data_IF_233720343718
#
_entry.id   IF_233720343718
#
_cell.length_a   1.000
_cell.length_b   1.000
_cell.length_c   1.000
_cell.angle_alpha   90.00
_cell.angle_beta   90.00
_cell.angle_gamma   90.00
#
_symmetry.space_group_name_H-M   'P 1'
#
loop_
_entity.id
_entity.type
_entity.pdbx_description
1 polymer ?
#
# COMPACT_ATOMS: atom_id res chain seq x y z
N UNK A 1 4.27 58.84 -46.11
CA UNK A 1 2.87 58.46 -46.34
C UNK A 1 4.07 57.02 -45.52
N UNK A 2 5.25 56.83 -45.32
CA UNK A 2 6.00 55.69 -44.40
C UNK A 2 6.16 55.66 -42.88
N UNK A 3 5.31 57.05 -42.29
CA UNK A 3 5.88 56.70 -41.03
C UNK A 3 4.43 56.32 -40.15
N UNK A 4 3.06 56.21 -40.81
CA UNK A 4 1.82 55.81 -40.18
C UNK A 4 2.11 53.98 -40.19
N UNK A 5 3.01 53.52 -40.93
CA UNK A 5 2.95 51.98 -40.62
C UNK A 5 3.97 51.37 -39.51
N UNK A 6 4.81 52.19 -39.73
CA UNK A 6 5.99 51.76 -38.24
C UNK A 6 5.87 52.01 -36.96
N UNK A 7 4.57 53.21 -36.62
CA UNK A 7 4.07 53.56 -35.78
C UNK A 7 2.73 52.20 -35.56
N UNK A 8 1.93 51.42 -36.64
CA UNK A 8 1.10 50.49 -36.48
C UNK A 8 1.58 49.10 -35.78
N UNK A 9 3.06 48.91 -36.74
CA UNK A 9 3.98 47.54 -36.20
C UNK A 9 3.89 47.35 -34.75
N UNK A 10 5.00 48.68 -34.26
CA UNK A 10 5.49 48.61 -33.40
C UNK A 10 4.50 48.37 -32.33
N UNK A 11 3.14 48.96 -32.03
CA UNK A 11 2.37 48.89 -31.58
C UNK A 11 1.75 47.41 -31.12
N UNK A 12 1.48 47.22 -32.48
CA UNK A 12 0.92 45.58 -32.49
C UNK A 12 2.22 44.29 -31.65
N UNK A 13 3.29 44.84 -32.03
CA UNK A 13 4.65 43.56 -31.55
C UNK A 13 4.47 43.84 -29.76
N UNK A 14 4.41 45.22 -29.43
CA UNK A 14 4.11 45.74 -27.81
C UNK A 14 3.17 44.95 -27.39
N UNK A 15 1.56 44.95 -27.87
CA UNK A 15 0.76 44.08 -27.58
C UNK A 15 0.77 42.63 -27.69
N UNK A 16 1.37 42.33 -28.56
CA UNK A 16 1.73 40.58 -28.47
C UNK A 16 3.04 40.22 -27.23
N UNK A 17 4.01 41.36 -26.72
CA UNK A 17 4.85 40.73 -25.91
C UNK A 17 4.10 40.86 -24.60
N UNK A 18 3.00 42.03 -24.38
CA UNK A 18 2.26 42.17 -23.24
C UNK A 18 1.27 40.74 -23.06
N UNK A 19 0.77 40.08 -24.15
CA UNK A 19 0.23 39.04 -23.86
C UNK A 19 0.75 37.92 -23.78
N UNK A 20 1.93 38.03 -24.17
CA UNK A 20 3.00 36.76 -24.11
C UNK A 20 3.73 36.93 -22.63
N UNK A 21 3.72 37.96 -21.90
CA UNK A 21 4.76 38.38 -20.65
C UNK A 21 3.47 38.61 -19.55
N UNK A 22 2.22 38.22 -19.76
CA UNK A 22 1.31 38.40 -18.39
C UNK A 22 1.55 36.72 -17.63
N UNK A 23 2.18 37.12 -16.24
CA UNK A 23 2.14 35.98 -15.78
C UNK A 23 1.23 34.77 -16.15
N UNK A 24 0.73 34.21 -16.50
CA UNK A 24 0.25 33.08 -16.21
C UNK A 24 0.43 33.13 -14.57
N UNK A 25 -1.13 33.47 -13.56
CA UNK A 25 -0.40 33.69 -12.55
C UNK A 25 -0.64 31.72 -12.20
N UNK A 26 1.06 31.85 -11.27
CA UNK A 26 1.30 31.00 -11.03
C UNK A 26 0.32 30.16 -10.08
N UNK A 27 -0.31 29.24 -10.75
CA UNK A 27 -1.44 28.35 -10.23
C UNK A 27 -0.46 27.42 -9.41
N UNK A 28 -0.72 27.36 -8.24
CA UNK A 28 -0.25 26.82 -7.30
C UNK A 28 -0.42 25.42 -7.15
N UNK A 29 1.20 24.61 -7.52
CA UNK A 29 1.66 23.27 -7.71
C UNK A 29 1.03 22.10 -6.61
N UNK A 30 -0.12 22.52 -6.08
CA UNK A 30 -0.31 21.96 -4.74
C UNK A 30 -1.98 21.97 -4.83
N UNK A 31 -2.55 21.85 -6.24
CA UNK A 31 -4.14 21.06 -6.31
C UNK A 31 -4.39 20.61 -7.36
N UNK A 32 -3.97 19.29 -6.78
CA UNK A 32 -4.29 18.07 -7.78
C UNK A 32 -5.05 17.03 -6.72
N UNK A 33 -6.48 17.79 -6.11
CA UNK A 33 -7.41 16.91 -5.74
C UNK A 33 -8.54 17.63 -6.28
N UNK A 34 -8.50 18.53 -7.64
CA UNK A 34 -9.74 19.38 -7.89
C UNK A 34 -10.32 18.14 -8.76
N UNK A 35 -10.69 16.96 -9.15
CA UNK A 35 -12.11 16.22 -9.09
C UNK A 35 -13.15 16.61 -7.91
N UNK A 36 -13.60 17.77 -8.15
CA UNK A 36 -14.79 17.89 -7.32
C UNK A 36 -15.31 17.71 -6.35
N UNK A 37 -14.79 18.65 -5.69
CA UNK A 37 -15.20 18.05 -3.89
C UNK A 37 -16.72 18.54 -3.50
N UNK A 38 -17.38 17.84 -4.15
CA UNK A 38 -18.64 18.43 -3.58
C UNK A 38 -19.58 17.16 -2.81
N UNK A 39 -18.77 15.27 -3.19
CA UNK A 39 -19.94 14.58 -2.86
C UNK A 39 -19.08 13.14 -2.21
N UNK A 40 -18.50 13.25 -1.37
CA UNK A 40 -18.21 12.00 -0.14
C UNK A 40 -18.65 10.84 -1.05
N UNK A 41 -18.00 10.02 -2.38
CA UNK A 41 -18.36 9.25 -2.93
C UNK A 41 -18.46 8.17 -1.80
N UNK A 42 -19.13 7.16 -2.14
CA UNK A 42 -19.70 5.99 -0.47
C UNK A 42 -18.83 4.98 -0.50
N UNK A 43 -17.75 4.97 -1.64
CA UNK A 43 -17.25 3.89 -1.75
C UNK A 43 -15.76 3.94 -1.96
N UNK A 44 -14.97 4.94 -1.76
CA UNK A 44 -13.85 4.65 -1.74
C UNK A 44 -13.18 4.13 -0.52
N UNK A 45 -12.34 3.17 -0.90
CA UNK A 45 -11.33 2.01 0.66
C UNK A 45 -10.37 1.93 -0.01
N UNK A 46 -9.94 2.10 1.27
CA UNK A 46 -7.73 1.63 1.44
C UNK A 46 -8.11 0.95 2.67
N UNK A 47 -7.04 0.03 1.89
CA UNK A 47 -6.57 -1.57 2.37
C UNK A 47 -5.32 -1.12 2.75
N UNK A 48 -5.09 -0.67 3.76
CA UNK A 48 -3.09 0.24 3.96
C UNK A 48 -2.53 -1.46 4.39
N UNK A 49 -1.98 -2.11 3.70
CA UNK A 49 -1.35 -3.36 4.26
C UNK A 49 0.40 -3.36 4.40
N UNK A 50 1.00 -4.16 5.54
CA UNK A 50 2.62 -4.33 5.99
C UNK A 50 2.67 -5.83 5.55
N UNK A 51 3.70 -5.83 4.86
CA UNK A 51 4.58 -7.29 4.66
C UNK A 51 5.76 -6.48 5.70
N UNK A 52 6.41 -8.43 5.95
CA UNK A 52 7.81 -8.53 6.58
C UNK A 52 8.04 -8.56 7.78
N UNK A 53 6.55 -8.28 8.76
CA UNK A 53 6.65 -8.01 10.51
C UNK A 53 6.32 -9.67 11.05
N UNK A 54 6.55 -9.68 12.14
CA UNK A 54 6.76 -8.38 13.29
C UNK A 54 7.93 -7.81 12.93
N UNK A 55 8.77 -6.72 13.60
CA UNK A 55 10.17 -6.35 14.12
C UNK A 55 9.85 -5.74 14.95
N UNK A 56 10.96 -5.57 15.95
CA UNK A 56 11.17 -5.14 17.20
C UNK A 56 11.05 -3.74 16.97
N UNK A 57 11.81 -2.92 15.85
CA UNK A 57 12.39 -1.42 15.87
C UNK A 57 11.06 -0.95 15.30
N UNK A 58 10.44 -1.39 14.11
CA UNK A 58 9.76 -0.58 13.36
C UNK A 58 7.96 -1.00 13.48
N UNK A 59 7.34 -1.97 13.70
CA UNK A 59 5.82 -2.92 13.76
C UNK A 59 5.53 -1.85 14.61
N UNK A 60 6.38 -1.89 15.65
CA UNK A 60 5.68 -0.90 16.96
C UNK A 60 5.50 0.28 16.92
N UNK A 61 6.31 1.36 16.18
CA UNK A 61 6.15 2.76 15.90
C UNK A 61 5.15 2.72 15.01
N UNK A 62 4.90 1.87 13.62
CA UNK A 62 3.52 1.80 12.91
C UNK A 62 2.38 1.41 13.47
N UNK A 63 2.49 0.69 14.32
CA UNK A 63 1.22 0.59 15.47
C UNK A 63 0.67 1.77 15.76
N UNK A 64 1.59 2.69 16.72
CA UNK A 64 1.57 3.51 17.34
C UNK A 64 0.68 4.71 16.71
N UNK A 65 1.75 4.86 15.05
CA UNK A 65 1.09 5.75 14.29
C UNK A 65 -0.45 5.94 13.95
N UNK A 66 -0.48 4.33 13.77
CA UNK A 66 -1.89 4.13 13.03
C UNK A 66 -3.15 4.09 14.05
N UNK A 67 -2.51 3.97 15.47
CA UNK A 67 -3.36 4.46 16.56
C UNK A 67 -4.37 6.09 16.65
N UNK A 68 -2.83 6.33 16.51
CA UNK A 68 -2.92 7.89 16.85
C UNK A 68 -3.87 8.57 15.21
N UNK A 69 -3.54 8.14 14.07
CA UNK A 69 -4.33 8.53 13.50
C UNK A 69 -5.98 7.59 13.39
N UNK A 70 -6.53 6.77 13.94
CA UNK A 70 -7.41 6.13 14.12
C UNK A 70 -7.68 5.20 13.18
N UNK A 71 -6.90 4.99 12.44
CA UNK A 71 -7.30 3.48 10.86
C UNK A 71 -6.68 2.64 11.37
N UNK A 72 -7.51 1.55 10.78
CA UNK A 72 -7.15 0.51 10.81
C UNK A 72 -5.99 -0.18 9.54
N UNK A 73 -5.44 -1.51 9.94
CA UNK A 73 -4.37 -1.78 8.48
C UNK A 73 -4.49 -3.41 8.68
N UNK A 74 -3.57 -4.17 7.48
CA UNK A 74 -3.50 -5.59 7.62
C UNK A 74 -2.26 -5.74 7.75
N UNK A 75 -1.88 -6.85 8.42
CA UNK A 75 -0.03 -7.14 8.53
C UNK A 75 -0.10 -8.72 8.40
N UNK A 76 0.52 -8.35 7.08
CA UNK A 76 1.17 -10.03 6.53
C UNK A 76 2.10 -10.41 7.02
N UNK A 77 2.59 -11.07 8.42
CA UNK A 77 3.27 -11.59 9.16
C UNK A 77 4.09 -12.68 8.79
N UNK A 78 5.57 -12.81 8.91
CA UNK A 78 6.73 -13.75 8.20
C UNK A 78 6.54 -14.48 9.87
N UNK A 79 6.15 -15.97 9.80
CA UNK A 79 6.15 -16.86 10.52
C UNK A 79 7.41 -16.77 12.11
N UNK A 80 8.69 -17.26 11.31
CA UNK A 80 9.45 -17.28 12.08
C UNK A 80 10.30 -16.02 12.97
N UNK A 81 9.59 -14.85 12.26
CA UNK A 81 9.92 -13.82 13.40
C UNK A 81 8.56 -13.17 14.49
N UNK A 82 7.97 -14.58 14.45
CA UNK A 82 6.42 -13.89 15.39
C UNK A 82 7.59 -14.57 16.93
N UNK A 83 8.82 -15.08 17.20
CA UNK A 83 8.83 -15.87 18.36
C UNK A 83 10.05 -14.43 18.72
N UNK A 84 9.20 -14.34 20.25
CA UNK A 84 9.90 -13.15 20.86
C UNK A 84 9.41 -12.07 20.79
N UNK A 85 8.39 -12.16 19.75
CA UNK A 85 7.15 -10.89 19.76
C UNK A 85 6.38 -10.96 19.00
N UNK A 86 5.71 -12.01 20.54
CA UNK A 86 3.92 -12.23 20.61
C UNK A 86 3.51 -11.11 21.34
N UNK A 87 3.79 -10.04 21.82
CA UNK A 87 3.35 -8.57 21.92
C UNK A 87 3.10 -8.32 20.65
N UNK A 88 3.59 -7.89 19.77
CA UNK A 88 3.44 -6.71 18.94
C UNK A 88 2.16 -7.88 17.73
N UNK A 89 2.04 -9.17 17.67
CA UNK A 89 0.91 -9.80 17.20
C UNK A 89 -0.38 -9.62 18.17
N UNK A 90 -0.50 -9.59 19.45
CA UNK A 90 -1.17 -9.30 20.47
C UNK A 90 -2.07 -7.80 20.19
N UNK A 91 -0.76 -6.65 19.94
CA UNK A 91 -1.08 -5.58 19.72
C UNK A 91 -1.93 -5.01 18.36
N UNK A 92 -1.03 -6.09 17.48
CA UNK A 92 -1.96 -6.05 15.76
C UNK A 92 -3.57 -6.58 16.35
N UNK A 93 -4.08 -7.37 17.05
CA UNK A 93 -4.85 -7.62 17.07
C UNK A 93 -6.20 -6.94 18.31
N UNK A 94 -5.38 -7.13 19.25
CA UNK A 94 -6.09 -5.76 20.12
C UNK A 94 -6.74 -4.48 19.28
N UNK A 95 -5.47 -3.86 18.72
CA UNK A 95 -5.60 -2.44 18.27
C UNK A 95 -6.89 -2.70 16.97
N UNK A 96 -7.50 -3.81 17.03
CA UNK A 96 -8.51 -3.87 15.76
C UNK A 96 -7.77 -4.32 14.12
N UNK A 97 -6.53 -4.73 13.78
CA UNK A 97 -5.48 -4.66 12.60
C UNK A 97 -5.79 -6.37 12.44
N UNK A 98 -6.10 -6.13 11.00
CA UNK A 98 -6.07 -7.77 10.24
C UNK A 98 -4.42 -8.04 10.57
N UNK A 99 -4.49 -10.02 10.87
CA UNK A 99 -3.36 -10.58 10.60
C UNK A 99 -3.43 -11.56 9.14
N UNK A 100 -2.43 -11.42 8.29
CA UNK A 100 -2.59 -11.96 7.09
C UNK A 100 -0.94 -13.00 7.25
N UNK A 101 -0.88 -14.11 6.71
CA UNK A 101 0.36 -15.33 6.64
C UNK A 101 1.07 -14.74 5.44
N UNK A 102 2.31 -14.37 5.61
CA UNK A 102 3.42 -14.20 4.78
C UNK A 102 4.49 -15.03 4.63
N UNK A 103 3.87 -16.51 4.91
CA UNK A 103 5.30 -17.59 4.89
C UNK A 103 5.75 -17.62 6.16
N UNK A 104 6.55 -19.17 7.05
CA UNK A 104 7.59 -19.36 7.62
C UNK A 104 8.39 -18.82 7.39
N UNK A 105 9.37 -18.98 6.15
CA UNK A 105 10.87 -18.87 5.99
C UNK A 105 11.46 -17.53 5.31
N UNK A 106 10.57 -16.67 4.54
CA UNK A 106 10.64 -15.78 3.66
C UNK A 106 11.72 -16.18 2.46
N UNK A 107 12.20 -17.48 2.36
CA UNK A 107 13.41 -17.95 1.40
C UNK A 107 11.95 -18.36 0.18
N UNK A 108 12.52 -17.47 -0.36
CA UNK A 108 11.71 -18.04 -2.08
C UNK A 108 12.56 -19.38 -2.81
N UNK A 109 13.36 -19.78 -2.29
CA UNK A 109 14.06 -21.52 -2.72
C UNK A 109 13.47 -21.96 -2.43
N UNK A 110 12.73 -22.50 -0.88
CA UNK A 110 12.24 -22.77 -0.33
C UNK A 110 10.43 -22.93 -0.82
N UNK A 111 10.05 -21.79 -0.68
CA UNK A 111 8.75 -21.18 -0.38
C UNK A 111 8.11 -22.07 -2.19
N UNK A 112 8.72 -21.59 -3.10
CA UNK A 112 8.56 -21.72 -4.45
C UNK A 112 9.33 -22.92 -5.25
N UNK A 113 9.55 -23.70 -4.11
CA UNK A 113 10.46 -24.99 -4.81
C UNK A 113 9.08 -26.11 -5.39
N UNK A 114 7.81 -26.15 -4.75
CA UNK A 114 6.37 -26.75 -5.10
C UNK A 114 5.71 -26.34 -4.41
N UNK A 115 3.88 -26.92 -5.13
CA UNK A 115 3.28 -26.07 -4.54
C UNK A 115 2.48 -26.27 -2.76
N UNK A 116 3.12 -27.64 -2.27
CA UNK A 116 3.29 -28.40 -1.07
C UNK A 116 3.96 -27.62 -0.52
N UNK A 117 5.19 -27.32 -0.48
CA UNK A 117 5.95 -26.31 0.40
C UNK A 117 5.29 -24.99 0.68
N UNK A 118 5.04 -24.36 -0.52
CA UNK A 118 4.39 -23.23 -0.49
C UNK A 118 2.94 -23.30 0.44
N UNK A 119 2.32 -24.51 0.55
CA UNK A 119 1.38 -24.81 1.59
C UNK A 119 1.77 -24.48 2.85
N UNK A 120 2.87 -25.46 2.93
CA UNK A 120 3.49 -26.01 4.17
C UNK A 120 3.80 -24.68 4.78
N UNK A 121 4.85 -23.71 4.50
CA UNK A 121 4.76 -22.23 4.46
C UNK A 121 4.09 -21.87 5.25
N UNK A 122 2.68 -21.52 4.57
CA UNK A 122 1.15 -21.15 5.34
C UNK A 122 1.09 -21.30 6.28
N UNK A 123 1.03 -23.04 6.40
CA UNK A 123 0.32 -23.85 7.06
C UNK A 123 0.91 -23.59 8.57
N UNK A 124 2.79 -23.67 8.54
CA UNK A 124 3.57 -23.25 9.85
C UNK A 124 3.32 -22.10 10.19
N UNK A 125 3.06 -20.85 9.25
CA UNK A 125 2.65 -19.40 9.71
C UNK A 125 1.56 -19.67 10.68
N UNK A 126 0.70 -19.95 9.84
CA UNK A 126 -0.69 -19.97 10.58
C UNK A 126 -0.57 -20.60 12.20
N UNK A 127 0.15 -21.99 12.55
CA UNK A 127 0.43 -22.19 13.28
C UNK A 127 0.69 -21.81 14.65
N UNK A 128 2.01 -21.14 14.13
CA UNK A 128 2.40 -19.86 15.28
C UNK A 128 1.51 -18.33 15.21
N UNK A 129 1.37 -18.21 14.63
CA UNK A 129 -0.20 -17.01 14.93
C UNK A 129 -1.11 -17.87 15.90
N UNK A 130 -1.63 -19.24 15.31
CA UNK A 130 -2.66 -19.82 16.50
C UNK A 130 -2.09 -20.16 17.80
N UNK A 131 -0.97 -20.29 17.94
CA UNK A 131 -0.18 -20.32 19.50
C UNK A 131 -0.34 -19.10 20.16
N UNK A 132 0.00 -17.98 19.41
CA UNK A 132 -0.33 -16.71 20.37
C UNK A 132 -1.94 -16.13 20.45
N UNK A 133 -2.43 -16.31 19.53
CA UNK A 133 -3.68 -15.35 19.54
C UNK A 133 -5.60 -16.12 19.67
N UNK A 134 -4.90 -17.92 19.38
CA UNK A 134 -6.40 -18.69 19.62
C UNK A 134 -6.60 -19.08 18.18
N UNK A 135 -6.41 -17.96 17.37
CA UNK A 135 -7.13 -17.83 15.90
C UNK A 135 -6.38 -18.31 14.61
N UNK A 136 -6.59 -19.23 13.58
CA UNK A 136 -5.98 -19.50 12.37
C UNK A 136 -6.03 -18.38 11.10
N UNK A 137 -5.91 -16.69 11.00
CA UNK A 137 -6.04 -15.91 10.30
C UNK A 137 -5.85 -17.28 8.78
N UNK A 138 -7.14 -16.94 7.66
CA UNK A 138 -7.05 -17.46 6.47
C UNK A 138 -6.84 -16.67 5.21
N UNK A 139 -6.33 -15.03 5.64
CA UNK A 139 -5.56 -13.98 4.66
C UNK A 139 -4.23 -14.53 4.22
N UNK A 140 -3.57 -14.54 2.85
CA UNK A 140 -2.22 -15.07 2.99
C UNK A 140 -1.69 -13.81 1.72
N UNK A 141 -0.82 -13.57 1.51
CA UNK A 141 0.29 -12.41 0.64
C UNK A 141 1.25 -13.13 -0.08
N UNK A 142 1.60 -14.21 -0.90
CA UNK A 142 3.26 -14.39 -1.39
C UNK A 142 3.93 -13.44 -1.35
N UNK A 143 5.54 -13.89 -0.85
CA UNK A 143 6.39 -12.96 -0.89
C UNK A 143 6.88 -12.62 -2.67
N UNK A 144 7.39 -11.59 -2.58
CA UNK A 144 7.29 -10.93 -3.88
C UNK A 144 5.98 -11.17 -4.93
N UNK A 145 4.83 -11.12 -4.58
CA UNK A 145 3.58 -10.83 -4.76
C UNK A 145 3.35 -12.26 -5.94
N UNK A 146 1.55 -12.42 -5.93
CA UNK A 146 1.68 -13.81 -6.86
C UNK A 146 1.92 -13.94 -8.22
N UNK A 147 2.37 -12.72 -8.80
CA UNK A 147 2.83 -12.82 -10.45
C UNK A 147 3.73 -13.79 -10.66
N UNK A 148 3.67 -15.01 -11.63
CA UNK A 148 4.31 -16.30 -12.03
C UNK A 148 4.40 -17.24 -10.82
N UNK A 149 3.71 -17.07 -9.61
CA UNK A 149 4.16 -17.91 -8.67
C UNK A 149 2.64 -18.66 -8.54
N UNK A 150 1.36 -18.03 -8.88
CA UNK A 150 0.34 -18.63 -8.85
C UNK A 150 -0.28 -19.28 -9.88
N UNK A 151 -0.39 -20.62 -10.23
CA UNK A 151 -0.87 -21.57 -10.83
C UNK A 151 -2.14 -21.78 -10.47
N UNK A 152 -3.28 -22.34 -11.52
CA UNK A 152 -4.62 -22.71 -11.11
C UNK A 152 -4.53 -24.04 -10.52
N UNK A 153 -3.80 -24.73 -9.82
CA UNK A 153 -3.52 -26.30 -9.44
C UNK A 153 -3.05 -25.38 -7.70
N UNK A 154 -2.13 -24.55 -7.79
CA UNK A 154 -2.38 -24.29 -6.39
C UNK A 154 -3.10 -23.13 -5.51
N UNK A 155 -3.87 -22.11 -6.77
CA UNK A 155 -5.19 -21.17 -6.40
C UNK A 155 -6.03 -22.37 -5.76
N UNK A 156 -6.65 -23.67 -6.78
CA UNK A 156 -7.22 -24.60 -6.31
C UNK A 156 -7.04 -25.19 -5.19
N UNK A 157 -5.78 -25.33 -4.54
CA UNK A 157 -5.25 -25.80 -3.40
C UNK A 157 -4.95 -24.88 -2.23
N UNK A 158 -5.16 -23.61 -2.63
CA UNK A 158 -4.89 -22.80 -1.37
C UNK A 158 -7.06 -22.77 -0.90
N UNK A 159 -7.51 -22.65 -1.94
CA UNK A 159 -8.90 -22.43 -1.85
C UNK A 159 -9.67 -23.65 -0.78
N UNK A 160 -9.21 -24.54 -1.34
CA UNK A 160 -9.63 -26.00 -0.42
C UNK A 160 -8.70 -25.51 0.76
N UNK A 161 -8.05 -24.94 1.28
CA UNK A 161 -7.52 -24.95 2.76
C UNK A 161 -7.96 -23.41 3.02
N UNK A 162 -8.93 -23.27 2.75
CA UNK A 162 -9.94 -21.56 2.77
C UNK A 162 -9.06 -20.44 2.78
N UNK A 163 -7.54 -20.65 2.12
CA UNK A 163 -7.23 -19.66 1.93
C UNK A 163 -7.37 -18.35 0.85
N UNK A 164 -7.35 -16.83 1.11
CA UNK A 164 -7.54 -16.21 0.58
C UNK A 164 -6.03 -14.95 0.25
N UNK A 165 -6.09 -14.98 -1.12
CA UNK A 165 -4.76 -14.22 -1.73
C UNK A 165 -5.43 -12.56 -1.29
N UNK A 166 -4.54 -11.77 -0.88
CA UNK A 166 -4.34 -10.50 -1.50
C UNK A 166 -2.85 -10.18 -1.66
N UNK A 167 -2.67 -9.39 -2.88
CA UNK A 167 -1.80 -8.99 -3.40
C UNK A 167 -1.98 -7.16 -3.40
N UNK A 168 -1.30 -6.09 -4.47
CA UNK A 168 -1.97 -5.01 -4.35
C UNK A 168 -2.24 -4.17 -5.65
N UNK A 169 -2.38 -2.87 -5.63
CA UNK A 169 -2.82 -2.17 -6.76
C UNK A 169 -2.03 -0.70 -7.11
N UNK A 170 -1.45 -0.75 -5.66
CA UNK A 170 -0.38 0.45 -5.45
C UNK A 170 0.85 -0.12 -4.15
N UNK A 171 1.39 0.36 -4.44
CA UNK A 171 2.56 0.48 -3.84
C UNK A 171 3.77 1.63 -3.02
N UNK A 172 3.96 1.90 -2.28
CA UNK A 172 5.00 3.02 -1.93
C UNK A 172 6.84 2.60 -2.01
N UNK A 173 6.76 1.46 -2.58
CA UNK A 173 8.24 0.61 -3.12
C UNK A 173 9.02 0.49 -1.97
N UNK A 174 8.94 1.03 -0.41
CA UNK A 174 9.62 0.37 -0.01
C UNK A 174 10.65 -0.39 0.36
N UNK A 175 9.87 -1.91 -0.36
CA UNK A 175 10.80 -2.74 -0.08
C UNK A 175 11.84 -3.43 -1.35
N UNK A 176 11.81 -1.86 -2.08
CA UNK A 176 12.82 -2.35 -3.43
C UNK A 176 14.30 -1.48 -2.79
N UNK A 177 14.20 -0.32 -2.22
CA UNK A 177 15.56 0.18 -1.19
C UNK A 177 14.96 0.70 -0.09
N UNK A 178 15.11 0.58 1.20
CA UNK A 178 14.89 0.91 2.34
C UNK A 178 15.65 2.47 2.98
N UNK A 179 16.48 3.17 2.02
CA UNK A 179 17.20 4.47 1.83
C UNK A 179 16.21 5.36 1.27
N UNK A 180 15.23 4.71 0.41
CA UNK A 180 13.98 5.56 -0.33
C UNK A 180 13.56 6.33 0.50
N UNK A 181 13.65 8.14 -0.15
CA UNK A 181 13.26 9.50 0.55
C UNK A 181 12.28 9.16 1.06
N UNK A 182 11.57 10.07 2.14
CA UNK A 182 9.93 10.41 2.98
C UNK A 182 9.31 10.52 1.85
N UNK A 183 9.62 11.88 1.09
CA UNK A 183 8.61 12.52 -0.44
C UNK A 183 8.98 11.54 -1.46
N UNK A 184 10.10 10.88 -1.59
CA UNK A 184 9.42 9.94 -2.96
C UNK A 184 8.16 8.44 -2.46
N UNK A 185 8.50 7.90 -1.27
CA UNK A 185 7.41 7.12 -0.66
C UNK A 185 6.50 7.96 -0.44
N UNK A 186 5.88 8.92 -0.38
CA UNK A 186 4.84 9.84 -0.61
C UNK A 186 4.42 9.60 -1.93
N UNK A 187 5.01 10.45 -2.75
CA UNK A 187 5.08 9.91 -4.15
C UNK A 187 4.51 8.53 -4.69
N UNK A 188 5.05 7.77 -4.27
CA UNK A 188 4.41 6.35 -5.05
C UNK A 188 3.68 6.06 -4.39
N UNK A 189 3.16 6.51 -2.97
CA UNK A 189 2.01 6.29 -2.09
C UNK A 189 0.49 6.86 -3.07
N UNK A 190 0.37 8.42 -3.27
CA UNK A 190 -0.40 8.96 -3.81
C UNK A 190 -0.60 9.13 -5.39
N UNK A 191 0.15 8.18 -5.75
CA UNK A 191 0.17 8.27 -7.79
C UNK A 191 -0.91 7.85 -8.02
N UNK A 192 -1.54 7.80 -9.30
CA UNK A 192 -2.84 7.64 -9.65
C UNK A 192 -2.40 5.56 -9.85
N UNK A 193 -3.85 5.43 -9.16
CA UNK A 193 -4.14 4.04 -9.17
C UNK A 193 -4.95 3.73 -10.40
N UNK A 194 -5.01 2.65 -10.93
CA UNK A 194 -5.72 1.66 -11.71
C UNK A 194 -6.86 1.71 -11.09
N UNK A 195 -7.36 1.38 -10.31
CA UNK A 195 -9.09 1.66 -9.75
C UNK A 195 -8.83 2.38 -8.29
N UNK A 196 -9.37 3.58 -8.18
CA UNK A 196 -9.30 4.37 -7.50
C UNK A 196 -10.23 4.12 -5.86
N UNK A 197 -11.15 3.26 -6.36
CA UNK A 197 -12.00 3.24 -6.01
C UNK A 197 -12.17 2.17 -4.53
N UNK A 198 -10.89 0.85 -5.01
CA UNK A 198 -10.38 0.01 -4.13
C UNK A 198 -9.21 0.06 -4.05
N UNK A 199 -8.20 0.40 -3.15
CA UNK A 199 -6.84 0.61 -3.24
C UNK A 199 -6.49 -0.48 -2.01
N UNK A 200 -5.42 -1.19 -2.49
CA UNK A 200 -4.68 -2.20 -1.88
C UNK A 200 -3.35 -1.47 -2.03
N UNK A 201 -3.20 -0.92 -0.67
CA UNK A 201 -1.58 -0.12 -0.67
C UNK A 201 -0.69 -1.16 -0.04
N UNK A 202 0.36 -1.86 -0.79
CA UNK A 202 1.67 -1.98 0.00
C UNK A 202 2.66 -1.39 0.26
N UNK A 203 2.53 -1.72 2.07
CA UNK A 203 4.10 -0.73 2.92
C UNK A 203 4.83 -2.06 3.09
N UNK A 204 6.00 -2.07 3.50
CA UNK A 204 6.86 -3.22 4.54
C UNK A 204 6.94 -2.44 5.98
N UNK A 205 6.96 -3.28 7.13
CA UNK A 205 7.01 -3.28 8.66
C UNK A 205 8.03 -3.83 9.03
N UNK A 206 9.25 -4.27 8.46
CA UNK A 206 10.83 -4.85 8.43
C UNK A 206 11.19 -3.84 9.52
N UNK A 207 12.08 -4.15 9.84
CA UNK A 207 13.32 -3.24 10.58
C UNK A 207 13.83 -2.16 9.68
N UNK A 208 14.26 -2.24 8.81
CA UNK A 208 14.62 -1.20 7.52
C UNK A 208 13.69 -0.60 7.29
N UNK A 209 12.52 -0.72 7.44
CA UNK A 209 11.38 0.73 7.09
C UNK A 209 11.01 1.77 7.58
N UNK A 210 12.33 2.78 8.48
CA UNK A 210 12.19 3.84 9.50
C UNK A 210 11.53 4.63 8.72
N UNK A 211 12.37 5.32 7.17
CA UNK A 211 10.71 5.97 6.79
C UNK A 211 9.80 5.88 5.85
N UNK A 212 9.51 4.43 5.61
CA UNK A 212 8.05 4.02 5.92
C UNK A 212 7.10 4.92 6.97
N UNK A 213 7.56 4.61 8.05
CA UNK A 213 6.78 5.17 9.46
C UNK A 213 7.03 6.97 9.24
N UNK A 214 7.83 7.54 8.75
CA UNK A 214 8.16 8.55 8.71
C UNK A 214 7.17 9.37 7.57
N UNK A 215 6.98 8.64 6.65
CA UNK A 215 6.12 8.96 5.84
C UNK A 215 4.53 8.91 5.75
N UNK A 216 3.89 7.82 6.73
CA UNK A 216 2.79 7.37 7.41
C UNK A 216 1.95 8.27 7.50
N UNK A 217 1.93 9.35 8.34
CA UNK A 217 1.01 9.95 8.55
C UNK A 217 0.70 11.35 7.59
N UNK A 218 1.30 11.27 6.55
CA UNK A 218 1.39 12.26 5.13
C UNK A 218 0.36 11.40 4.45
N UNK A 219 0.78 10.30 4.15
CA UNK A 219 0.31 9.31 3.32
C UNK A 219 -1.25 9.34 4.33
N UNK A 220 -1.40 8.77 4.89
CA UNK A 220 -2.91 8.64 5.57
C UNK A 220 -4.06 9.83 5.27
N UNK A 221 -3.20 10.93 5.57
CA UNK A 221 -3.94 12.50 5.76
C UNK A 221 -4.13 12.86 4.40
N UNK A 222 -3.45 12.32 3.52
CA UNK A 222 -3.74 12.63 1.94
C UNK A 222 -5.35 11.79 1.67
N UNK A 223 -5.01 10.23 1.88
CA UNK A 223 -6.48 9.71 1.71
C UNK A 223 -7.75 9.93 2.61
N UNK A 224 -7.19 10.26 3.68
CA UNK A 224 -8.54 11.09 4.70
C UNK A 224 -9.11 12.41 3.89
N UNK A 225 -8.31 13.19 3.06
CA UNK A 225 -8.73 14.50 2.50
C UNK A 225 -9.35 14.09 1.26
N UNK A 226 -9.16 13.14 0.72
CA UNK A 226 -9.42 12.44 -0.62
C UNK A 226 -10.75 11.87 -0.02
N UNK A 227 -11.18 11.52 0.67
CA UNK A 227 -12.60 10.80 1.25
C UNK A 227 -12.44 9.49 1.44
N UNK A 228 -11.61 8.73 1.32
CA UNK A 228 -11.41 6.97 1.56
C UNK A 228 -11.39 6.67 2.95
N UNK A 229 -12.12 5.57 3.34
CA UNK A 229 -12.06 4.72 4.28
C UNK A 229 -11.42 3.85 4.86
N UNK A 230 -10.48 3.39 5.75
CA UNK A 230 -9.43 3.01 5.82
C UNK A 230 -10.06 1.65 6.39
N UNK A 231 -9.97 0.58 5.91
CA UNK A 231 -10.34 -0.74 5.93
C UNK A 231 -9.15 -1.60 6.28
N UNK A 232 -9.23 -2.62 7.05
CA UNK A 232 -8.45 -3.92 7.32
C UNK A 232 -9.13 -4.96 6.31
N UNK A 233 -8.49 -5.77 6.00
CA UNK A 233 -8.76 -6.68 4.75
C UNK A 233 -9.19 -7.85 6.06
N UNK A 234 -10.48 -8.43 5.75
CA UNK A 234 -10.77 -9.53 6.19
C UNK A 234 -11.91 -10.74 6.11
N UNK A 235 -12.35 -11.62 6.27
CA UNK A 235 -12.91 -12.90 5.25
C UNK A 235 -13.99 -12.54 4.18
N UNK A 236 -14.69 -11.57 4.59
CA UNK A 236 -15.58 -11.04 3.63
C UNK A 236 -15.29 -10.10 3.07
N UNK A 237 -13.78 -9.60 2.93
CA UNK A 237 -13.29 -8.49 1.99
C UNK A 237 -13.11 -9.65 0.68
N UNK A 238 -13.52 -8.73 -0.46
CA UNK A 238 -13.41 -9.59 -1.91
C UNK A 238 -12.15 -10.17 -2.23
N UNK A 239 -11.63 -10.93 -2.48
CA UNK A 239 -10.27 -11.81 -3.34
C UNK A 239 -9.79 -10.63 -3.82
N UNK A 240 -8.21 -10.68 -3.76
CA UNK A 240 -7.49 -9.65 -4.96
C UNK A 240 -6.25 -10.16 -4.90
N UNK A 241 -5.94 -10.85 -6.16
CA UNK A 241 -5.07 -11.54 -6.42
C UNK A 241 -4.64 -10.74 -8.11
N UNK A 242 -2.53 -10.89 -8.39
CA UNK A 242 -2.51 -10.81 -10.19
C UNK A 242 -3.22 -11.74 -11.04
N UNK A 243 -3.28 -11.72 -11.67
CA UNK A 243 -3.49 -12.81 -13.40
C UNK A 243 -2.95 -14.09 -12.85
N UNK A 244 -3.33 -14.94 -12.54
CA UNK A 244 -3.52 -16.59 -12.36
C UNK A 244 -2.24 -17.10 -13.51
N UNK A 245 -0.96 -17.50 -13.61
CA UNK A 245 -0.64 -18.09 -14.48
C UNK A 245 -1.15 -19.41 -15.44
N UNK A 246 -1.08 -19.42 -16.42
CA UNK A 246 -1.33 -20.66 -17.32
C UNK A 246 -0.24 -21.77 -17.20
#
# INVERSE_FOLDING_TARGET
MKIKHFLLTTIFILYMVIYYTSPVKALSKDLFCAEDITTPSPDKVIYLTFDDGPSSTVTGKILDILKEQNVKASFFIIGYKIEGREDLLKRMYNEGHSIGLHTYTHKCGVIYSNENSFLNEMIKTENEVKKVLGFSPKIIRFPTGSKNHLTTSLLEKLHTNEYKIYDWNLSLSDGINYRTSVDKLYNEATRKCVNPNKVFLLAHCDGTNENTCRALPKIIKYYKNCGYEFKAITENTPEYYFRVSK
#
